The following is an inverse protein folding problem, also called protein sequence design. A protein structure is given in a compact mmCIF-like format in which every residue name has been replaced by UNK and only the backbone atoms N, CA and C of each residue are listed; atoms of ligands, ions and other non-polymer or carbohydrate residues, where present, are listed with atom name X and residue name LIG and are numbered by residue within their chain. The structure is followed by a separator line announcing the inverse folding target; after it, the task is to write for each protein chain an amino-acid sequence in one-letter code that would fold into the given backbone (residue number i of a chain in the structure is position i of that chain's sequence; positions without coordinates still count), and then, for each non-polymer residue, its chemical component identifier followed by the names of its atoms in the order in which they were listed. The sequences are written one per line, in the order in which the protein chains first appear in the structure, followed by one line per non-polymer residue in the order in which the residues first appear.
data_IF_177193834944
#
_entry.id   IF_177193834944
#
_cell.length_a   1.000
_cell.length_b   1.000
_cell.length_c   1.000
_cell.angle_alpha   90.00
_cell.angle_beta   90.00
_cell.angle_gamma   90.00
#
_symmetry.space_group_name_H-M   'P 1'
#
loop_
_entity.id
_entity.type
_entity.pdbx_description
1 polymer ?
#
# COMPACT_ATOMS: atom_id res chain seq x y z
N UNK A 1 -3.20 14.12 11.26
CA UNK A 1 -3.79 13.02 11.10
C UNK A 1 -5.38 12.75 11.24
N UNK A 2 -6.08 13.62 12.80
CA UNK A 2 -7.07 13.10 12.67
C UNK A 2 -7.88 13.75 12.26
N UNK A 3 -8.05 14.63 11.62
CA UNK A 3 -9.41 15.43 11.08
C UNK A 3 -10.19 14.56 9.56
N UNK A 4 -9.26 13.33 9.08
CA UNK A 4 -10.38 12.32 8.26
C UNK A 4 -10.72 11.50 8.88
N UNK A 5 -10.89 11.13 10.08
CA UNK A 5 -11.39 9.83 10.92
C UNK A 5 -12.98 10.09 11.18
N UNK A 6 -13.10 11.76 11.21
CA UNK A 6 -14.70 12.26 11.39
C UNK A 6 -15.67 12.35 10.56
N UNK A 7 -14.81 12.41 9.34
CA UNK A 7 -15.74 12.29 8.06
C UNK A 7 -16.05 10.87 6.99
N UNK A 8 -15.54 9.91 7.52
CA UNK A 8 -15.27 8.57 7.05
C UNK A 8 -16.05 7.51 7.49
N UNK A 9 -16.87 6.71 7.75
CA UNK A 9 -17.64 5.51 8.58
C UNK A 9 -16.85 4.54 8.17
N UNK A 10 -15.59 4.58 9.09
CA UNK A 10 -15.01 3.08 9.40
C UNK A 10 -15.74 2.70 10.91
N UNK A 11 -15.32 0.66 10.45
CA UNK A 11 -15.50 0.22 11.42
C UNK A 11 -14.59 0.24 12.30
N UNK A 12 -13.53 -0.53 12.08
CA UNK A 12 -12.13 -0.20 11.76
C UNK A 12 -10.97 0.62 11.64
N UNK A 13 -10.09 0.30 12.49
CA UNK A 13 -8.54 1.66 11.83
C UNK A 13 -7.75 0.17 12.26
N UNK A 14 -6.71 -0.59 10.91
CA UNK A 14 -5.81 -1.40 11.34
C UNK A 14 -4.55 -0.75 11.18
N UNK A 15 -3.37 -0.93 12.27
CA UNK A 15 -2.50 -0.54 12.16
C UNK A 15 -1.23 -1.01 11.85
N UNK A 16 -0.23 -1.49 12.14
CA UNK A 16 1.16 -2.01 12.52
C UNK A 16 1.48 -2.39 14.02
N UNK A 17 1.30 -3.26 14.31
CA UNK A 17 1.94 -3.98 16.04
C UNK A 17 2.44 -2.65 16.62
N UNK A 18 3.59 -2.12 15.85
CA UNK A 18 4.79 -1.42 16.29
C UNK A 18 3.99 0.27 16.61
N UNK A 19 3.22 0.47 16.00
CA UNK A 19 2.43 1.56 15.68
C UNK A 19 1.84 2.46 17.54
N UNK A 20 1.51 1.42 18.24
CA UNK A 20 1.23 1.72 19.49
C UNK A 20 2.36 2.72 20.67
N UNK A 21 3.12 3.19 20.00
CA UNK A 21 4.15 4.08 20.17
C UNK A 21 3.86 5.60 20.06
N UNK A 22 4.36 6.28 20.94
CA UNK A 22 3.37 7.38 22.22
C UNK A 22 2.42 8.72 21.44
N UNK A 23 3.55 9.31 20.62
CA UNK A 23 2.95 10.87 20.90
C UNK A 23 2.05 11.21 19.81
N UNK A 24 2.20 10.12 18.74
CA UNK A 24 0.99 10.76 17.26
C UNK A 24 -0.42 9.29 17.63
N UNK A 25 -0.22 8.05 18.65
CA UNK A 25 -0.94 7.50 18.71
C UNK A 25 -1.83 7.91 19.58
N UNK A 26 -1.67 8.88 21.17
CA UNK A 26 -2.77 9.41 21.68
C UNK A 26 -3.86 10.01 20.71
N UNK A 27 -3.05 11.35 20.29
CA UNK A 27 -4.31 12.08 19.13
C UNK A 27 -4.94 11.13 18.23
N UNK A 28 -4.40 9.55 17.61
CA UNK A 28 -5.28 8.75 16.89
C UNK A 28 -5.97 7.75 17.35
N UNK A 29 -5.38 8.01 18.28
CA UNK A 29 -6.23 6.83 19.30
C UNK A 29 -7.89 7.57 19.90
N UNK A 30 -8.08 9.00 20.29
CA UNK A 30 -8.56 9.97 20.51
C UNK A 30 -9.76 10.37 19.60
N UNK A 31 -9.23 10.54 18.25
CA UNK A 31 -10.04 10.75 17.10
C UNK A 31 -10.89 9.37 16.75
N UNK A 32 -10.18 8.51 16.72
CA UNK A 32 -10.84 6.79 16.69
C UNK A 32 -11.76 6.62 17.70
N UNK A 33 -11.61 6.75 18.57
CA UNK A 33 -12.70 6.59 19.73
C UNK A 33 -13.63 7.89 19.43
N UNK A 34 -13.51 9.12 19.56
CA UNK A 34 -14.80 10.24 18.93
C UNK A 34 -15.56 9.67 17.44
N UNK A 35 -14.76 8.92 17.17
CA UNK A 35 -15.59 8.63 15.54
C UNK A 35 -16.14 7.50 15.85
N UNK A 36 -16.02 6.59 17.39
CA UNK A 36 -16.51 5.19 17.36
C UNK A 36 -15.83 4.03 16.20
N UNK A 37 -14.57 4.46 16.11
CA UNK A 37 -14.21 3.51 15.42
C UNK A 37 -13.36 2.63 16.46
N UNK A 38 -13.22 1.12 15.85
CA UNK A 38 -12.20 0.22 16.50
C UNK A 38 -10.77 0.14 16.08
N UNK A 39 -9.62 0.31 17.26
CA UNK A 39 -8.63 0.43 16.31
C UNK A 39 -8.57 -1.05 16.98
N UNK A 40 -7.42 -2.05 15.94
CA UNK A 40 -6.48 -3.15 15.66
C UNK A 40 -5.32 -3.21 15.29
N UNK A 41 -4.62 -3.86 16.08
CA UNK A 41 -3.27 -4.19 15.42
C UNK A 41 -3.29 -5.41 14.41
N UNK A 42 -2.65 -5.02 13.27
CA UNK A 42 -2.30 -6.19 12.45
C UNK A 42 -0.37 -6.39 12.22
N UNK A 43 -0.43 -7.57 11.89
CA UNK A 43 0.74 -8.24 11.78
C UNK A 43 1.03 -9.37 10.55
N UNK A 44 1.88 -9.36 9.97
CA UNK A 44 2.17 -10.56 9.07
C UNK A 44 1.61 -11.96 9.47
N UNK A 45 0.65 -12.53 8.17
CA UNK A 45 0.03 -14.09 8.94
C UNK A 45 -1.50 -13.41 9.05
N UNK A 46 -1.98 -12.03 9.31
CA UNK A 46 -3.13 -11.62 9.84
C UNK A 46 -3.70 -11.91 9.03
N UNK A 47 -4.95 -12.35 8.39
CA UNK A 47 -6.28 -11.88 7.34
C UNK A 47 -6.95 -10.94 8.13
N UNK A 48 -8.13 -10.52 7.24
CA UNK A 48 -8.93 -9.44 7.07
C UNK A 48 -10.20 -9.49 6.27
N UNK A 49 -11.44 -9.79 6.67
CA UNK A 49 -12.48 -10.28 5.87
C UNK A 49 -13.02 -9.22 5.84
N UNK A 50 -13.74 -9.02 4.79
CA UNK A 50 -15.14 -7.87 3.81
C UNK A 50 -16.06 -8.31 3.43
N UNK A 51 -16.76 -8.67 3.35
CA UNK A 51 -17.83 -9.73 2.29
C UNK A 51 -16.89 -10.83 2.13
N UNK A 52 -17.08 -10.65 0.48
CA UNK A 52 -16.20 -11.36 -0.56
C UNK A 52 -14.64 -10.84 -0.27
N UNK A 53 -13.97 -9.80 0.04
CA UNK A 53 -12.49 -9.42 -0.16
C UNK A 53 -12.28 -10.03 0.56
N UNK A 54 -10.67 -10.35 0.76
CA UNK A 54 -9.78 -10.63 1.81
C UNK A 54 -8.52 -9.58 1.54
N UNK A 55 -7.88 -9.58 2.57
CA UNK A 55 -6.13 -8.66 3.18
C UNK A 55 -5.96 -9.82 4.08
N UNK A 56 -4.85 -9.96 3.05
CA UNK A 56 -3.30 -10.92 4.00
C UNK A 56 -2.48 -9.69 4.06
N UNK A 57 -1.95 -9.80 5.61
CA UNK A 57 -0.91 -8.90 5.92
C UNK A 57 0.25 -9.71 5.66
N UNK A 58 1.18 -9.21 4.74
CA UNK A 58 2.60 -9.95 4.63
C UNK A 58 3.24 -9.45 5.00
N UNK A 59 3.47 -8.40 6.03
CA UNK A 59 4.29 -7.35 6.63
C UNK A 59 3.64 -6.72 7.46
N UNK A 60 4.28 -5.85 8.43
CA UNK A 60 5.48 -6.24 9.56
C UNK A 60 5.85 -7.17 10.08
N UNK A 61 6.31 -7.76 10.43
CA UNK A 61 6.83 -9.06 11.37
C UNK A 61 6.35 -9.20 12.88
N UNK A 62 5.88 -10.00 13.55
CA UNK A 62 5.65 -9.76 14.95
C UNK A 62 6.36 -9.35 15.63
N UNK A 63 7.43 -8.95 15.67
CA UNK A 63 8.44 -8.81 16.51
C UNK A 63 8.82 -7.21 15.98
N UNK A 64 8.53 -6.87 14.97
CA UNK A 64 8.54 -5.19 15.12
C UNK A 64 8.60 -4.29 15.50
N UNK A 65 9.56 -3.54 15.32
CA UNK A 65 9.97 -2.45 16.69
C UNK A 65 9.35 -0.82 16.58
N UNK A 66 9.22 -0.33 15.17
CA UNK A 66 9.06 1.03 14.80
C UNK A 66 10.27 2.18 14.66
N UNK A 67 11.24 1.03 14.43
CA UNK A 67 12.70 1.46 14.60
C UNK A 67 12.94 2.63 12.94
N UNK A 68 12.56 1.77 11.89
CA UNK A 68 12.23 2.21 10.64
C UNK A 68 10.52 2.21 10.11
N UNK A 69 10.11 2.99 10.43
CA UNK A 69 8.59 3.48 9.67
C UNK A 69 8.21 3.25 8.42
N UNK A 70 9.29 3.03 8.01
CA UNK A 70 9.22 2.90 6.18
C UNK A 70 9.11 1.50 6.13
N UNK A 71 10.50 0.89 6.41
CA UNK A 71 10.83 -0.42 6.25
C UNK A 71 9.98 -1.70 6.87
N UNK A 72 9.25 -0.93 7.96
CA UNK A 72 8.11 -1.85 8.97
C UNK A 72 6.55 -1.23 8.60
N UNK A 73 6.02 -0.21 7.52
CA UNK A 73 5.06 -0.37 7.14
C UNK A 73 4.31 -1.74 6.27
N UNK A 74 3.21 -1.01 6.90
CA UNK A 74 2.88 -2.57 6.23
C UNK A 74 1.75 -2.89 5.08
N UNK A 75 2.41 -4.03 4.89
CA UNK A 75 2.19 -4.51 3.32
C UNK A 75 0.73 -5.35 3.50
N UNK A 76 0.12 -5.35 2.57
CA UNK A 76 -1.00 -6.22 2.75
C UNK A 76 -1.43 -6.15 0.97
N UNK A 77 -1.73 -7.68 0.89
CA UNK A 77 -2.42 -7.91 -0.51
C UNK A 77 -4.01 -8.29 -0.06
N UNK A 78 -4.94 -7.50 -1.25
CA UNK A 78 -5.96 -7.64 -1.65
C UNK A 78 -6.47 -8.69 -2.40
N UNK A 79 -7.43 -9.56 -2.03
CA UNK A 79 -7.97 -10.28 -2.92
C UNK A 79 -9.55 -10.31 -3.38
N UNK A 80 -9.85 -10.23 -4.19
CA UNK A 80 -11.65 -10.24 -5.14
C UNK A 80 -11.62 -11.14 -5.68
N UNK A 81 -12.21 -12.64 -5.65
CA UNK A 81 -12.78 -13.41 -6.99
C UNK A 81 -10.87 -13.68 -7.85
N UNK A 82 -10.51 -13.90 -8.83
CA UNK A 82 -9.08 -13.41 -9.45
C UNK A 82 -8.39 -12.22 -9.32
N UNK A 83 -9.15 -11.48 -8.58
CA UNK A 83 -8.36 -9.97 -8.73
C UNK A 83 -7.26 -10.05 -7.56
N UNK A 84 -5.92 -9.77 -7.49
CA UNK A 84 -5.19 -9.00 -6.49
C UNK A 84 -4.51 -7.85 -6.84
N UNK A 85 -4.50 -7.24 -5.88
CA UNK A 85 -3.98 -5.86 -5.36
C UNK A 85 -2.85 -6.26 -4.48
N UNK A 86 -1.81 -5.71 -4.70
CA UNK A 86 -0.77 -5.55 -3.66
C UNK A 86 -0.45 -3.95 -3.11
N UNK A 87 -0.56 -3.45 -1.65
CA UNK A 87 -0.53 -2.74 -1.51
C UNK A 87 1.37 -2.52 -0.19
N UNK A 88 2.05 -1.75 -0.89
CA UNK A 88 3.76 -2.25 -0.12
C UNK A 88 3.82 -0.80 0.89
N UNK A 89 2.76 0.31 1.24
CA UNK A 89 3.46 1.09 1.81
C UNK A 89 4.21 2.03 1.40
N UNK A 90 5.30 2.46 2.28
CA UNK A 90 6.50 2.86 1.82
C UNK A 90 7.54 2.03 2.07
N UNK A 91 7.74 0.61 2.43
CA UNK A 91 8.76 0.20 2.24
C UNK A 91 9.90 0.24 1.37
N UNK A 92 10.90 -0.01 1.16
CA UNK A 92 12.45 -0.02 0.60
C UNK A 92 12.50 -1.79 0.34
N UNK A 93 14.19 -1.30 -0.58
CA UNK A 93 14.60 -2.43 -1.33
C UNK A 93 14.67 -3.76 -0.32
N UNK A 94 15.18 -3.28 1.08
CA UNK A 94 15.43 -4.23 2.42
C UNK A 94 14.75 -5.21 3.13
N UNK A 95 13.02 -4.50 3.00
CA UNK A 95 12.26 -5.03 3.07
C UNK A 95 11.39 -6.19 2.06
N UNK A 96 11.41 -5.62 0.60
CA UNK A 96 11.30 -5.92 -0.85
C UNK A 96 11.74 -7.11 -0.65
N UNK A 97 13.16 -7.19 -0.28
CA UNK A 97 14.37 -8.25 -0.39
C UNK A 97 13.67 -9.84 0.58
N UNK A 98 13.43 -9.18 2.14
CA UNK A 98 12.53 -10.10 2.69
C UNK A 98 11.66 -10.72 2.33
N UNK A 99 10.71 -9.93 1.81
CA UNK A 99 9.56 -10.68 1.30
C UNK A 99 9.63 -11.73 0.18
N UNK A 100 10.82 -11.24 -0.64
CA UNK A 100 10.93 -12.75 -1.84
C UNK A 100 11.82 -13.75 -1.40
N UNK A 101 12.81 -13.22 -0.20
CA UNK A 101 13.31 -14.50 0.67
C UNK A 101 12.35 -15.37 1.41
N UNK A 102 10.80 -14.76 1.65
CA UNK A 102 10.06 -15.57 2.41
C UNK A 102 9.14 -16.45 1.37
N UNK A 103 9.24 -16.17 0.33
CA UNK A 103 8.01 -16.79 -0.64
C UNK A 103 6.59 -16.66 -1.21
N UNK A 104 6.59 -15.58 0.14
CA UNK A 104 4.99 -15.22 0.60
C UNK A 104 4.44 -14.67 -0.87
N UNK A 105 4.95 -13.97 -1.82
CA UNK A 105 4.78 -12.82 -2.64
C UNK A 105 4.33 -13.59 -3.87
N UNK A 106 3.44 -12.71 -4.83
CA UNK A 106 2.54 -13.88 -5.96
C UNK A 106 2.45 -12.99 -6.90
N UNK A 107 1.96 -13.13 -8.26
CA UNK A 107 1.47 -12.12 -9.45
C UNK A 107 0.40 -11.45 -9.10
N UNK A 108 -0.03 -10.49 -9.58
CA UNK A 108 -0.92 -9.38 -8.71
C UNK A 108 -1.17 -8.47 -10.10
N UNK A 109 -2.38 -8.23 -10.10
CA UNK A 109 -3.06 -7.49 -11.40
C UNK A 109 -2.51 -6.02 -11.32
N UNK A 110 -2.73 -5.49 -9.92
CA UNK A 110 -2.59 -4.38 -9.69
C UNK A 110 -1.41 -4.07 -8.59
N UNK A 111 -0.57 -2.97 -8.36
CA UNK A 111 0.21 -2.50 -7.38
C UNK A 111 0.33 -1.06 -6.88
N UNK A 112 -0.05 -0.95 -5.96
CA UNK A 112 0.26 0.36 -5.06
C UNK A 112 1.60 0.42 -4.87
N UNK A 113 2.44 1.46 -5.71
CA UNK A 113 3.74 1.59 -5.81
C UNK A 113 3.85 2.03 -4.63
N UNK A 114 5.25 1.58 -4.12
CA UNK A 114 5.94 1.89 -2.75
C UNK A 114 6.88 3.01 -2.41
N UNK A 115 6.37 3.97 -1.24
CA UNK A 115 7.30 5.18 -1.13
C UNK A 115 7.36 6.09 -2.29
N UNK A 116 6.57 6.33 -2.61
CA UNK A 116 5.78 7.33 -3.33
C UNK A 116 6.49 7.12 -4.98
N UNK A 117 7.10 5.76 -5.26
CA UNK A 117 8.44 5.99 -6.66
C UNK A 117 9.40 6.54 -6.17
N UNK A 118 10.02 6.09 -4.79
CA UNK A 118 11.18 6.50 -4.73
C UNK A 118 11.99 5.30 -5.53
N UNK A 119 13.34 5.45 -5.66
CA UNK A 119 14.91 5.03 -6.19
C UNK A 119 14.70 4.10 -5.43
N UNK A 120 14.66 4.06 -4.05
CA UNK A 120 15.09 2.78 -3.21
C UNK A 120 14.18 1.86 -2.46
N UNK A 121 12.59 1.81 -3.91
CA UNK A 121 11.31 0.79 -3.92
C UNK A 121 11.16 0.32 -4.91
N UNK A 122 10.95 -0.52 -4.93
CA UNK A 122 10.20 -1.20 -5.91
C UNK A 122 11.19 -1.96 -6.82
N UNK A 123 11.96 -2.62 -6.77
CA UNK A 123 13.65 -3.39 -7.39
C UNK A 123 12.93 -4.25 -8.04
N UNK A 124 13.73 -4.34 -9.29
CA UNK A 124 13.83 -5.51 -10.66
C UNK A 124 13.31 -6.69 -9.77
N UNK A 125 13.75 -7.23 -9.05
CA UNK A 125 13.64 -8.35 -8.52
C UNK A 125 12.54 -8.39 -8.11
N UNK A 126 11.72 -7.69 -6.98
CA UNK A 126 10.39 -7.27 -7.09
C UNK A 126 9.68 -7.29 -8.00
N UNK A 127 9.59 -6.85 -8.74
CA UNK A 127 8.86 -6.63 -10.32
C UNK A 127 8.90 -7.34 -10.97
N UNK A 128 9.83 -8.05 -11.11
CA UNK A 128 9.88 -9.75 -11.95
C UNK A 128 9.11 -10.73 -10.93
N UNK A 129 9.02 -11.02 -9.70
CA UNK A 129 8.04 -11.66 -8.61
C UNK A 129 6.56 -11.43 -9.22
N UNK A 130 6.50 -9.89 -8.67
CA UNK A 130 4.77 -10.00 -8.49
C UNK A 130 4.24 -9.41 -9.80
N UNK A 131 4.92 -9.13 -10.74
CA UNK A 131 4.51 -9.08 -12.61
C UNK A 131 3.16 -8.08 -12.48
N UNK A 132 2.91 -6.94 -11.60
CA UNK A 132 1.76 -6.05 -12.17
C UNK A 132 1.82 -5.56 -13.18
N UNK A 133 0.28 -5.66 -13.75
CA UNK A 133 -0.17 -5.21 -15.06
C UNK A 133 -0.25 -3.79 -15.05
N UNK A 134 -0.66 -3.43 -14.03
CA UNK A 134 -1.15 -1.91 -13.54
C UNK A 134 -0.50 -1.29 -12.35
N UNK A 135 0.20 -0.18 -12.37
CA UNK A 135 1.31 0.27 -11.28
C UNK A 135 0.87 1.81 -11.10
N UNK A 136 0.02 1.76 -9.19
CA UNK A 136 -0.28 3.33 -9.11
C UNK A 136 0.61 4.12 -8.37
N UNK A 137 1.00 5.09 -9.10
CA UNK A 137 1.69 6.12 -8.53
C UNK A 137 1.35 6.95 -7.30
N UNK A 138 1.27 7.09 -6.36
CA UNK A 138 0.13 8.15 -5.31
C UNK A 138 1.54 9.18 -4.74
N UNK A 139 1.59 10.78 -5.69
CA UNK A 139 2.48 11.16 -5.77
C UNK A 139 2.32 12.50 -5.35
N UNK A 140 2.51 13.87 -5.21
CA UNK A 140 2.11 15.73 -5.19
C UNK A 140 3.25 15.73 -6.68
N UNK A 141 2.78 17.15 -7.45
CA UNK A 141 3.16 17.30 -8.91
C UNK A 141 3.97 18.41 -8.01
N UNK A 142 4.04 18.96 -6.90
CA UNK A 142 4.84 19.54 -6.04
C UNK A 142 5.72 19.16 -4.78
N UNK A 143 6.04 18.24 -4.70
CA UNK A 143 6.98 17.16 -3.44
C UNK A 143 8.48 18.11 -4.18
N UNK A 144 9.11 17.47 -2.50
CA UNK A 144 10.11 18.47 -2.93
C UNK A 144 11.58 16.96 -3.13
N UNK A 145 10.84 15.81 -3.19
CA UNK A 145 11.43 14.42 -2.54
C UNK A 145 12.50 14.00 -4.03
N UNK A 146 11.60 14.73 -5.29
CA UNK A 146 11.77 14.10 -6.73
C UNK A 146 10.68 12.86 -6.82
N UNK A 147 10.09 12.55 -6.31
CA UNK A 147 8.98 11.28 -6.80
C UNK A 147 7.98 11.65 -7.81
N UNK A 148 7.64 10.87 -8.50
CA UNK A 148 8.93 9.94 -8.83
C UNK A 148 9.65 9.61 -9.32
N UNK A 149 10.42 8.92 -8.95
CA UNK A 149 12.02 8.74 -9.31
C UNK A 149 12.20 8.44 -10.80
N UNK A 150 12.96 8.56 -12.32
CA UNK A 150 12.83 8.42 -13.35
C UNK A 150 13.11 6.96 -12.96
N UNK A 151 14.13 6.55 -12.32
CA UNK A 151 14.65 4.91 -12.38
C UNK A 151 13.63 3.64 -11.94
N UNK A 152 13.10 4.38 -11.22
CA UNK A 152 11.65 3.67 -10.61
C UNK A 152 10.55 3.46 -11.49
N UNK A 153 10.27 4.63 -12.39
CA UNK A 153 9.21 4.50 -13.89
C UNK A 153 9.68 3.53 -14.68
N UNK A 154 11.01 3.66 -14.67
CA UNK A 154 11.96 3.14 -16.17
C UNK A 154 11.43 1.25 -15.92
N UNK A 155 11.75 0.98 -14.24
CA UNK A 155 11.79 -0.51 -13.88
C UNK A 155 10.17 -0.76 -14.02
N UNK A 156 9.35 0.06 -13.85
CA UNK A 156 7.62 -0.41 -14.06
C UNK A 156 7.31 -0.53 -15.00
N UNK A 157 7.74 0.44 -15.86
CA UNK A 157 7.56 0.47 -17.95
C UNK A 157 8.26 -1.00 -18.53
N UNK A 158 9.76 -1.12 -18.00
CA UNK A 158 9.99 -2.51 -18.33
C UNK A 158 9.74 -3.80 -18.04
N UNK A 159 9.32 -3.66 -16.64
CA UNK A 159 8.40 -4.68 -15.91
C UNK A 159 6.96 -5.00 -16.68
N UNK A 160 6.47 -4.25 -18.27
CA UNK A 160 5.52 -4.05 -18.82
C UNK A 160 4.27 -3.49 -17.65
N UNK A 161 4.51 -3.00 -16.80
CA UNK A 161 3.26 -2.20 -16.33
C UNK A 161 2.90 -1.28 -16.55
N UNK A 162 1.44 -0.75 -16.83
CA UNK A 162 0.62 0.26 -17.07
C UNK A 162 1.01 0.76 -15.93
N UNK A 163 1.39 2.43 -15.93
CA UNK A 163 1.74 3.09 -15.01
C UNK A 163 0.75 4.21 -14.97
N UNK A 164 -0.06 4.58 -13.88
CA UNK A 164 -0.71 5.81 -13.35
C UNK A 164 -0.19 7.13 -12.64
N UNK A 165 -0.37 7.84 -12.41
CA UNK A 165 0.11 9.04 -11.03
C UNK A 165 -0.88 9.94 -10.95
N UNK A 166 -1.01 10.11 -9.39
CA UNK A 166 -2.14 10.85 -9.14
C UNK A 166 -2.02 12.09 -8.94
N UNK A 167 -0.63 12.80 -9.56
CA UNK A 167 -0.21 13.67 -9.58
C UNK A 167 -0.76 14.13 -11.20
N UNK A 168 -0.54 13.55 -12.51
CA UNK A 168 -1.24 13.67 -13.88
C UNK A 168 -2.92 13.55 -13.43
N UNK A 169 -3.63 12.71 -12.82
CA UNK A 169 -4.58 12.02 -13.36
C UNK A 169 -5.82 12.47 -12.23
N UNK A 170 -5.10 13.11 -10.96
CA UNK A 170 -5.87 13.64 -10.03
C UNK A 170 -6.15 11.93 -8.95
N UNK A 171 -7.40 11.54 -8.40
CA UNK A 171 -7.78 10.44 -8.03
C UNK A 171 -7.70 9.78 -9.10
N UNK A 172 -7.31 7.94 -8.72
CA UNK A 172 -7.15 7.26 -9.41
C UNK A 172 -8.43 6.10 -9.04
N UNK A 173 -9.29 5.40 -9.87
CA UNK A 173 -10.08 4.43 -9.15
C UNK A 173 -10.20 3.31 -9.74
N UNK A 174 -9.73 2.03 -9.01
CA UNK A 174 -10.16 0.94 -9.81
C UNK A 174 -11.01 0.24 -9.12
N UNK A 175 -11.95 -0.15 -10.17
CA UNK A 175 -13.16 -1.23 -9.83
C UNK A 175 -13.01 -2.35 -10.60
N UNK A 176 -13.51 -3.39 -9.88
CA UNK A 176 -12.99 -4.81 -10.53
C UNK A 176 -14.28 -5.39 -9.66
N UNK A 177 -14.97 -6.22 -10.46
CA UNK A 177 -15.92 -7.49 -10.83
C UNK A 177 -15.09 -8.72 -9.74
N UNK A 178 -13.92 -8.87 -9.75
CA UNK A 178 -13.29 -9.90 -9.69
C UNK A 178 -12.65 -10.58 -10.47
N UNK A 179 -12.75 -9.89 -11.92
CA UNK A 179 -12.15 -10.71 -13.14
C UNK A 179 -11.58 -9.70 -13.89
N UNK A 180 -12.35 -8.47 -14.13
CA UNK A 180 -11.76 -7.34 -15.03
C UNK A 180 -11.77 -6.33 -14.00
N UNK A 181 -11.31 -5.63 -14.05
CA UNK A 181 -10.81 -4.16 -14.08
C UNK A 181 -10.87 -2.80 -14.67
N UNK A 182 -11.76 -1.76 -14.00
CA UNK A 182 -11.70 -0.58 -14.79
C UNK A 182 -10.95 0.30 -14.08
N UNK A 183 -10.65 1.19 -15.18
CA UNK A 183 -9.24 2.48 -14.22
C UNK A 183 -10.14 3.58 -14.60
N UNK A 184 -10.27 4.76 -13.37
CA UNK A 184 -11.47 5.93 -13.53
C UNK A 184 -9.96 6.99 -13.39
N UNK A 185 -10.05 8.18 -14.03
CA UNK A 185 -9.16 9.35 -13.65
C UNK A 185 -10.13 10.22 -13.63
N UNK A 186 -9.77 10.99 -11.98
CA UNK A 186 -10.41 12.13 -12.16
C UNK A 186 -10.26 13.55 -13.21
N UNK A 187 -8.89 13.49 -13.29
CA UNK A 187 -9.01 14.58 -14.41
C UNK A 187 -8.41 14.06 -15.82
N UNK A 188 -8.95 14.30 -16.95
CA UNK A 188 -8.32 14.15 -18.20
C UNK A 188 -8.04 14.93 -18.96
N UNK A 189 -6.61 14.67 -19.24
CA UNK A 189 -5.69 15.67 -20.09
C UNK A 189 -6.59 16.26 -20.93
#
# INVERSE_FOLDING_TARGET
MGNGLTTIRAGYLVLPSWAEKPEAWEELSDAAQKAGIKIVTGKKGDELHCGLVSFSILWPEKNATGKDVNEEAMVMELSFGEFQMLFTGDIGADTEKKLLASGILKDVDCLKVGHHGSRYSTTEAFLEKIKPELAIISCSSTNTYGHPSPETVERLEAAGSQVEYTMKNGAITVETDGKKLKIYRFRRD
#
